data_IF_833719893783
#
_entry.id   IF_833719893783
#
_cell.length_a   1.000
_cell.length_b   1.000
_cell.length_c   1.000
_cell.angle_alpha   90.00
_cell.angle_beta   90.00
_cell.angle_gamma   90.00
#
_symmetry.space_group_name_H-M   'P 1'
#
loop_
_entity.id
_entity.type
_entity.pdbx_description
1 polymer ?
#
# COMPACT_ATOMS: atom_id res chain seq x y z
N UNK A 1 37.89 5.25 -2.44
CA UNK A 1 37.05 4.30 -2.52
C UNK A 1 35.78 4.94 -3.24
N UNK A 2 34.97 4.78 -4.90
CA UNK A 2 33.70 5.35 -5.29
C UNK A 2 32.78 4.52 -4.98
N UNK A 3 31.95 5.57 -4.13
CA UNK A 3 30.58 4.89 -4.06
C UNK A 3 30.11 5.45 -5.27
N UNK A 4 29.71 3.72 -6.21
CA UNK A 4 28.73 3.34 -6.73
C UNK A 4 27.52 4.15 -7.20
N UNK A 5 27.35 4.76 -7.34
CA UNK A 5 26.06 5.36 -7.17
C UNK A 5 24.78 4.65 -8.12
N UNK A 6 23.47 4.12 -7.12
CA UNK A 6 22.89 3.22 -7.58
C UNK A 6 22.47 3.67 -8.90
N UNK A 7 22.18 2.21 -9.91
CA UNK A 7 21.50 2.78 -11.05
C UNK A 7 19.97 2.99 -11.08
N UNK A 8 19.26 3.62 -12.49
CA UNK A 8 17.65 4.32 -11.92
C UNK A 8 16.98 2.91 -11.78
N UNK A 9 17.17 2.01 -12.41
CA UNK A 9 16.62 0.48 -12.08
C UNK A 9 16.55 -0.08 -10.89
N UNK A 10 17.74 0.35 -10.26
CA UNK A 10 17.89 -0.18 -8.50
C UNK A 10 17.13 0.81 -8.16
N UNK A 11 17.18 1.88 -8.38
CA UNK A 11 16.65 2.55 -7.19
C UNK A 11 14.98 2.51 -7.50
N UNK A 12 14.37 2.29 -8.42
CA UNK A 12 13.04 2.07 -8.77
C UNK A 12 12.53 0.17 -8.07
N UNK A 13 13.73 -0.65 -8.13
CA UNK A 13 13.44 -1.99 -7.56
C UNK A 13 13.07 -1.70 -5.96
N UNK A 14 14.20 -1.09 -5.64
CA UNK A 14 14.29 -0.27 -3.96
C UNK A 14 13.07 0.04 -3.41
N UNK A 15 12.45 1.02 -4.11
CA UNK A 15 11.09 1.41 -3.68
C UNK A 15 9.78 0.45 -3.31
N UNK A 16 9.70 -0.71 -4.29
CA UNK A 16 8.88 -1.59 -3.99
C UNK A 16 9.54 -2.80 -3.12
N UNK A 17 10.44 -2.68 -2.74
CA UNK A 17 11.14 -3.62 -2.00
C UNK A 17 10.48 -3.23 -0.58
N UNK A 18 10.21 -1.50 0.13
CA UNK A 18 9.79 -1.29 1.46
C UNK A 18 8.49 -2.23 1.82
N UNK A 19 9.10 -2.32 2.90
CA UNK A 19 8.08 -2.63 3.55
C UNK A 19 7.94 -1.93 4.81
N UNK A 20 6.37 -1.35 5.01
CA UNK A 20 5.98 -0.63 6.52
C UNK A 20 5.01 -2.03 7.63
N UNK A 21 5.20 -1.94 8.41
CA UNK A 21 4.78 -2.40 9.25
C UNK A 21 4.09 -1.68 10.16
N UNK A 22 2.78 -1.87 10.95
CA UNK A 22 1.68 -1.40 12.05
C UNK A 22 0.78 -2.40 13.32
N UNK A 23 0.86 -2.26 14.04
CA UNK A 23 0.04 -2.85 14.81
C UNK A 23 -1.37 -2.65 15.06
N UNK A 24 -2.21 -3.50 14.58
CA UNK A 24 -3.91 -3.38 15.31
C UNK A 24 -3.73 -3.53 16.46
N UNK A 25 -5.50 -3.65 17.22
CA UNK A 25 -5.50 -3.46 18.45
C UNK A 25 -5.63 -4.66 19.08
N UNK A 26 -5.49 -5.74 18.25
CA UNK A 26 -5.69 -7.09 18.38
C UNK A 26 -4.08 -8.01 18.67
N UNK A 27 -3.46 -7.19 18.90
CA UNK A 27 -1.54 -7.14 19.09
C UNK A 27 -1.10 -7.74 17.20
N UNK A 28 -1.90 -8.05 16.41
CA UNK A 28 -1.25 -8.38 14.52
C UNK A 28 -0.63 -7.45 14.60
N UNK A 29 0.62 -7.40 13.84
CA UNK A 29 1.72 -6.57 13.32
C UNK A 29 1.36 -7.03 11.54
N UNK A 30 0.74 -5.99 11.14
CA UNK A 30 0.71 -5.75 9.76
C UNK A 30 1.44 -5.38 9.05
N UNK A 31 2.24 -5.72 7.74
CA UNK A 31 3.68 -5.41 6.81
C UNK A 31 2.58 -5.49 5.54
N UNK A 32 2.83 -4.45 4.74
CA UNK A 32 2.48 -3.80 3.76
C UNK A 32 3.31 -2.96 2.74
N UNK A 33 3.17 -3.55 1.42
CA UNK A 33 4.24 -2.65 0.44
C UNK A 33 3.49 -1.56 -0.57
N UNK A 34 4.36 -1.11 -1.73
CA UNK A 34 3.79 -0.67 -2.59
C UNK A 34 3.78 -2.06 -3.68
N UNK A 35 2.09 -1.39 -4.20
CA UNK A 35 1.96 -2.15 -5.26
C UNK A 35 2.91 -2.36 -6.39
N UNK A 36 3.18 -3.28 -7.18
CA UNK A 36 3.56 -2.34 -8.43
C UNK A 36 2.93 -1.83 -9.49
N UNK A 37 3.48 -1.43 -10.57
CA UNK A 37 2.53 -1.26 -11.97
C UNK A 37 1.87 -2.55 -12.37
N UNK A 38 2.37 -3.64 -12.77
CA UNK A 38 1.85 -4.91 -13.05
C UNK A 38 0.77 -5.28 -11.78
N UNK A 39 0.52 -5.02 -10.94
CA UNK A 39 -0.01 -6.05 -9.54
C UNK A 39 -0.87 -4.86 -9.57
N UNK A 40 -0.91 -3.47 -9.69
CA UNK A 40 -1.83 -2.70 -9.74
C UNK A 40 -3.24 -2.79 -10.99
N UNK A 41 -2.54 -3.26 -12.05
CA UNK A 41 -3.04 -3.57 -13.34
C UNK A 41 -3.90 -4.90 -12.81
N UNK A 42 -3.29 -6.32 -12.38
CA UNK A 42 -3.89 -7.34 -12.13
C UNK A 42 -5.09 -7.34 -11.39
N UNK A 43 -4.76 -6.39 -10.44
CA UNK A 43 -5.73 -5.47 -9.13
C UNK A 43 -7.40 -5.42 -9.70
N UNK A 44 -6.83 -4.19 -10.78
CA UNK A 44 -8.06 -3.57 -11.43
C UNK A 44 -8.92 -4.73 -12.59
N UNK A 45 -8.04 -5.75 -13.02
CA UNK A 45 -9.01 -6.82 -13.59
C UNK A 45 -9.67 -7.71 -12.63
N UNK A 46 -9.04 -7.77 -11.08
CA UNK A 46 -9.71 -8.66 -10.28
C UNK A 46 -10.59 -8.13 -9.69
N UNK A 47 -11.06 -6.64 -10.05
CA UNK A 47 -11.85 -5.99 -9.28
C UNK A 47 -12.87 -5.11 -10.18
N UNK A 48 -13.11 -5.94 -11.65
CA UNK A 48 -13.90 -5.07 -12.57
C UNK A 48 -15.07 -4.52 -12.36
N UNK A 49 -15.88 -4.99 -11.09
CA UNK A 49 -17.21 -4.92 -10.99
C UNK A 49 -16.89 -3.65 -9.90
N UNK A 50 -15.85 -3.41 -8.98
CA UNK A 50 -16.18 -2.00 -8.11
C UNK A 50 -15.63 -0.90 -8.82
N UNK A 51 -16.18 -0.30 -10.00
CA UNK A 51 -15.80 0.89 -10.66
C UNK A 51 -16.43 2.17 -10.03
N UNK A 52 -17.02 1.99 -8.88
CA UNK A 52 -18.07 3.12 -8.11
C UNK A 52 -17.11 4.03 -6.94
N UNK A 53 -17.44 4.97 -6.78
CA UNK A 53 -17.02 6.06 -5.73
C UNK A 53 -18.35 6.09 -4.75
N UNK A 54 -17.92 6.25 -3.46
CA UNK A 54 -18.39 6.27 -2.23
C UNK A 54 -18.28 7.68 -2.07
N UNK A 55 -19.17 8.77 -1.62
CA UNK A 55 -18.87 9.85 -1.03
C UNK A 55 -18.94 9.59 0.44
N UNK A 56 -17.74 10.53 1.39
CA UNK A 56 -17.66 10.46 2.94
C UNK A 56 -17.84 11.54 3.28
N UNK A 57 -18.22 12.25 4.46
CA UNK A 57 -17.91 13.31 5.13
C UNK A 57 -16.63 13.24 5.89
N UNK A 58 -16.12 13.85 5.58
CA UNK A 58 -14.48 13.86 6.55
C UNK A 58 -14.24 14.71 7.89
N UNK A 59 -14.02 14.61 8.36
CA UNK A 59 -13.93 15.46 9.91
C UNK A 59 -13.64 17.17 9.73
N UNK A 60 -13.06 17.17 8.38
CA UNK A 60 -12.91 18.98 7.65
C UNK A 60 -14.52 19.21 7.41
N UNK A 61 -15.36 18.13 7.06
CA UNK A 61 -16.83 18.70 6.71
C UNK A 61 -16.80 18.81 5.42
N UNK A 62 -15.51 18.63 4.82
CA UNK A 62 -15.66 18.17 2.99
C UNK A 62 -16.14 16.71 2.47
N UNK A 63 -16.65 16.31 1.85
CA UNK A 63 -16.83 15.45 1.06
C UNK A 63 -15.62 15.09 0.16
N UNK A 64 -15.34 13.56 0.85
CA UNK A 64 -14.32 12.88 0.35
C UNK A 64 -14.35 11.72 -0.84
N UNK A 65 -14.34 11.89 -1.90
CA UNK A 65 -14.51 10.63 -2.94
C UNK A 65 -13.41 9.92 -2.69
N UNK A 66 -14.11 8.18 -2.39
CA UNK A 66 -13.51 7.01 -2.08
C UNK A 66 -13.66 6.32 -2.74
N UNK A 67 -12.65 5.46 -3.51
CA UNK A 67 -13.67 4.65 -4.75
C UNK A 67 -13.23 3.43 -3.71
N UNK A 68 -14.48 2.78 -4.35
CA UNK A 68 -15.01 1.39 -3.83
C UNK A 68 -14.04 0.16 -3.56
N UNK A 69 -12.86 0.37 -3.94
CA UNK A 69 -11.71 -0.45 -4.56
C UNK A 69 -10.59 0.09 -3.33
N UNK A 70 -10.78 0.59 -2.68
CA UNK A 70 -10.33 0.92 -1.55
C UNK A 70 -9.70 0.26 -0.54
N UNK A 71 -10.78 -1.15 -0.55
CA UNK A 71 -10.34 -1.39 1.01
C UNK A 71 -9.37 -3.03 0.63
N UNK A 72 -10.35 -3.28 -1.45
CA UNK A 72 -9.53 -4.55 -2.01
C UNK A 72 -7.95 -3.99 -2.33
N UNK A 73 -7.66 -2.65 -2.41
CA UNK A 73 -6.49 -2.28 -2.84
C UNK A 73 -5.43 -2.25 -1.94
N UNK A 74 -6.31 -2.11 -0.25
CA UNK A 74 -5.01 -2.13 0.71
C UNK A 74 -4.99 -4.07 1.24
N UNK A 75 -5.70 -4.51 1.04
CA UNK A 75 -5.45 -5.88 1.20
C UNK A 75 -4.53 -6.59 0.31
N UNK A 76 -4.42 -6.37 -1.09
CA UNK A 76 -3.95 -6.27 -1.92
C UNK A 76 -2.18 -6.60 -1.77
N UNK A 77 -2.21 -4.94 -1.27
CA UNK A 77 -0.91 -4.42 -0.76
C UNK A 77 -0.31 -4.77 0.24
N UNK A 78 -0.70 -6.17 1.36
CA UNK A 78 -0.48 -6.87 2.62
C UNK A 78 0.50 -8.11 1.81
N UNK A 79 1.85 -7.60 2.60
CA UNK A 79 2.87 -8.64 2.05
C UNK A 79 3.29 -9.58 3.58
N UNK A 80 2.28 -8.93 4.49
CA UNK A 80 2.87 -10.57 5.51
C UNK A 80 1.84 -9.63 6.77
N UNK A 81 1.73 -10.96 7.69
CA UNK A 81 0.98 -10.84 8.89
C UNK A 81 2.13 -11.59 10.44
N UNK A 82 2.70 -10.62 11.16
CA UNK A 82 2.89 -11.55 12.24
C UNK A 82 4.44 -12.23 11.68
N UNK A 83 5.00 -11.47 10.70
CA UNK A 83 6.31 -11.74 10.19
C UNK A 83 5.50 -13.15 9.23
N UNK A 84 4.44 -13.56 9.18
CA UNK A 84 4.43 -14.46 8.07
C UNK A 84 4.05 -14.32 6.89
N UNK A 85 4.56 -14.92 5.77
CA UNK A 85 4.64 -14.02 4.30
C UNK A 85 3.50 -14.05 3.76
N UNK A 86 2.87 -13.31 3.05
CA UNK A 86 1.66 -13.38 2.16
C UNK A 86 2.01 -13.26 0.51
N UNK A 87 1.63 -14.17 -0.05
CA UNK A 87 2.16 -13.36 -2.04
C UNK A 87 1.04 -12.35 -2.29
N UNK A 88 1.24 -11.82 -3.02
CA UNK A 88 0.60 -10.93 -3.47
C UNK A 88 -1.07 -11.65 -4.54
N UNK A 89 -2.21 -11.75 -4.13
CA UNK A 89 -3.12 -12.78 -4.96
C UNK A 89 -2.87 -12.21 -6.11
N UNK A 90 -3.45 -13.81 -6.99
CA UNK A 90 -3.49 -14.14 -7.98
C UNK A 90 -5.17 -14.56 -8.82
N UNK A 91 -5.91 -14.52 -7.86
CA UNK A 91 -7.23 -14.79 -8.07
C UNK A 91 -7.80 -13.41 -7.27
N UNK A 92 -9.57 -13.53 -8.02
CA UNK A 92 -10.48 -12.46 -6.91
C UNK A 92 -10.51 -13.45 -5.81
N UNK A 93 -10.66 -14.61 -5.42
CA UNK A 93 -10.64 -15.48 -4.37
C UNK A 93 -9.59 -15.31 -3.53
N UNK A 94 -8.68 -15.49 -3.83
CA UNK A 94 -7.26 -15.14 -2.76
C UNK A 94 -7.00 -13.85 -2.73
N UNK A 95 -7.58 -12.66 -3.13
CA UNK A 95 -8.08 -11.39 -2.78
C UNK A 95 -8.61 -11.31 -1.51
N UNK A 96 -10.08 -11.84 -2.06
CA UNK A 96 -10.82 -11.79 -0.54
C UNK A 96 -10.64 -12.17 0.38
N UNK A 97 -9.79 -13.40 0.42
CA UNK A 97 -9.60 -14.30 1.52
C UNK A 97 -8.87 -13.51 2.35
N UNK A 98 -7.54 -13.07 1.40
CA UNK A 98 -6.67 -11.81 2.26
C UNK A 98 -7.76 -10.60 2.85
N UNK A 99 -8.61 -10.17 2.06
CA UNK A 99 -9.42 -8.87 2.61
C UNK A 99 -10.72 -9.43 4.22
N UNK A 100 -11.12 -10.87 4.00
CA UNK A 100 -11.81 -11.44 5.00
C UNK A 100 -10.84 -11.28 6.21
N UNK A 101 -9.07 -12.32 6.01
CA UNK A 101 -8.00 -12.37 6.82
C UNK A 101 -8.18 -10.64 7.71
N UNK A 102 -8.45 -9.74 7.17
CA UNK A 102 -7.95 -8.54 7.63
C UNK A 102 -9.55 -7.79 8.46
N UNK A 103 -9.84 -8.31 9.68
CA UNK A 103 -11.34 -7.28 10.01
C UNK A 103 -10.95 -6.02 9.65
N UNK A 104 -11.86 -5.35 10.52
CA UNK A 104 -11.56 -3.62 10.35
C UNK A 104 -10.49 -2.91 10.86
N UNK A 105 -9.93 -3.87 11.84
CA UNK A 105 -8.59 -3.23 12.68
C UNK A 105 -7.79 -3.31 11.91
N UNK A 106 -7.55 -5.11 11.51
CA UNK A 106 -6.51 -5.41 10.39
C UNK A 106 -5.90 -4.22 9.20
N UNK A 107 -7.38 -4.22 8.47
CA UNK A 107 -7.35 -2.82 7.31
C UNK A 107 -7.12 -1.76 7.74
N UNK A 108 -7.28 -1.02 9.56
CA UNK A 108 -7.28 0.26 9.57
C UNK A 108 -5.52 -0.30 9.73
N UNK A 109 -4.93 -1.00 10.24
CA UNK A 109 -3.47 -0.99 10.72
C UNK A 109 -2.88 -1.20 8.84
N UNK A 110 -3.44 -1.49 8.04
CA UNK A 110 -2.61 -2.19 6.85
C UNK A 110 -2.95 -0.50 6.22
N UNK A 111 -3.92 0.35 6.34
CA UNK A 111 -3.94 2.04 5.89
C UNK A 111 -3.29 2.62 6.20
N UNK A 112 -2.67 2.60 7.66
CA UNK A 112 -1.91 3.36 8.55
C UNK A 112 -0.70 3.43 7.48
N UNK A 113 -0.12 2.23 7.64
CA UNK A 113 0.94 1.55 7.07
C UNK A 113 1.38 2.26 5.69
N UNK A 114 0.17 1.96 5.21
CA UNK A 114 0.85 2.45 3.73
C UNK A 114 0.33 3.55 3.53
N UNK A 115 -0.22 4.56 4.28
CA UNK A 115 -0.04 5.88 4.60
C UNK A 115 1.38 6.74 4.43
N UNK A 116 2.08 5.41 5.78
CA UNK A 116 3.36 6.11 5.96
C UNK A 116 3.99 5.73 5.12
N UNK A 117 4.15 4.85 3.76
CA UNK A 117 4.74 4.70 2.59
C UNK A 117 4.61 5.48 2.10
N UNK A 118 3.37 6.43 1.87
CA UNK A 118 3.52 7.53 0.91
C UNK A 118 4.31 8.46 1.37
N UNK A 119 3.97 9.00 2.62
CA UNK A 119 4.65 10.37 3.16
C UNK A 119 6.20 10.19 3.54
N UNK A 120 6.60 9.02 3.70
CA UNK A 120 7.99 8.86 3.63
C UNK A 120 8.63 8.77 2.15
N UNK A 121 8.01 9.21 1.58
CA UNK A 121 8.56 9.02 -0.37
C UNK A 121 8.55 10.54 -0.42
N UNK A 122 8.24 11.70 0.02
CA UNK A 122 8.07 13.24 0.07
C UNK A 122 9.30 13.74 0.87
N UNK A 123 10.09 13.11 1.80
CA UNK A 123 11.47 13.38 2.15
C UNK A 123 12.67 13.22 1.31
N UNK A 124 12.69 12.63 0.14
CA UNK A 124 13.96 12.19 -0.51
C UNK A 124 14.33 13.29 -1.69
N UNK A 125 13.75 14.17 -1.91
CA UNK A 125 13.62 15.23 -2.97
C UNK A 125 13.97 16.30 -3.12
N UNK A 126 14.39 16.53 -2.10
CA UNK A 126 14.30 18.71 -2.19
C UNK A 126 15.19 19.49 -0.96
N UNK A 127 16.73 18.79 -1.17
CA UNK A 127 18.04 19.23 -0.55
C UNK A 127 19.44 19.16 -1.25
N UNK A 128 19.05 18.92 -2.79
CA UNK A 128 20.34 19.49 -4.02
C UNK A 128 19.84 19.76 -4.82
N UNK A 129 19.57 21.05 -5.13
CA UNK A 129 19.26 22.41 -6.50
C UNK A 129 19.32 23.06 -5.64
N UNK A 130 20.35 23.89 -4.74
CA UNK A 130 20.38 25.57 -4.79
C UNK A 130 22.48 25.86 -4.13
N UNK A 131 22.46 25.82 -5.00
CA UNK A 131 24.07 26.57 -5.35
C UNK A 131 24.53 26.05 -7.08
N UNK A 132 24.20 27.17 -7.67
CA UNK A 132 24.96 27.23 -8.99
C UNK A 132 23.87 29.33 -9.20
#
# INVERSE_FOLDING_TARGET
MNAMNPTQSEMILARYKRIEREADELGRVIGVRKLRPSEQTKLTGMTPDLSGSGEYLGPDGNKHLVSDRLPLAIAAAVCEINSAPIPFPRTRGELDAVFDMLDAEGLAAASRALAKLQTGETQVDSKETAKN
#
